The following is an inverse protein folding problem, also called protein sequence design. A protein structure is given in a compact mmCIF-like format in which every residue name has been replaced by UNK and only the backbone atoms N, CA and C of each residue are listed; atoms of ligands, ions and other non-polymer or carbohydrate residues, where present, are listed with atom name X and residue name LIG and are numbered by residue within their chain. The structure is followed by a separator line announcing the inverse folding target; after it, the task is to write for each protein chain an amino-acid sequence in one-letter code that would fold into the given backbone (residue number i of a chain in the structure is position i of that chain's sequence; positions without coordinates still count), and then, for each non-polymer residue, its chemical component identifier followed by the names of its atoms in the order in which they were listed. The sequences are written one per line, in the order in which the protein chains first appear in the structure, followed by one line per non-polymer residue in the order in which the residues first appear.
data_IF_455752686969
#
_entry.id   IF_455752686969
#
_cell.length_a   1.000
_cell.length_b   1.000
_cell.length_c   1.000
_cell.angle_alpha   90.00
_cell.angle_beta   90.00
_cell.angle_gamma   90.00
#
_symmetry.space_group_name_H-M   'P 1'
#
loop_
_entity.id
_entity.type
_entity.pdbx_description
1 polymer ?
#
# COMPACT_ATOMS: atom_id res chain seq x y z
N UNK A 1 -4.31 -3.01 8.59
CA UNK A 1 -5.04 -2.84 7.53
C UNK A 1 -5.48 -1.76 7.19
N UNK A 2 -6.32 -0.75 7.96
CA UNK A 2 -6.77 0.39 7.95
C UNK A 2 -6.29 1.38 7.70
N UNK A 3 -4.78 1.23 8.15
CA UNK A 3 -3.84 2.55 8.41
C UNK A 3 -2.89 2.23 7.53
N UNK A 4 -2.38 1.22 6.86
CA UNK A 4 -1.61 1.23 5.79
C UNK A 4 -2.37 2.07 4.50
N UNK A 5 -3.79 1.64 4.17
CA UNK A 5 -4.45 1.39 3.11
C UNK A 5 -4.59 3.10 3.38
N UNK A 6 -5.41 3.53 4.26
CA UNK A 6 -5.55 5.26 4.46
C UNK A 6 -4.36 6.07 3.70
N UNK A 7 -3.14 5.73 4.36
CA UNK A 7 -2.07 6.33 4.25
C UNK A 7 -1.80 6.09 2.88
N UNK A 8 -1.75 5.14 2.00
CA UNK A 8 -1.55 4.96 0.79
C UNK A 8 -2.46 5.72 0.19
N UNK A 9 -4.00 5.58 -0.23
CA UNK A 9 -4.89 6.21 -0.23
C UNK A 9 -4.61 7.70 -0.39
N UNK A 10 -4.13 8.50 0.59
CA UNK A 10 -4.00 9.81 0.52
C UNK A 10 -3.24 10.33 -0.19
N UNK A 11 -1.61 9.31 0.02
CA UNK A 11 -0.49 10.09 -0.61
C UNK A 11 -0.60 9.83 -2.40
N UNK A 12 -2.02 8.69 -2.62
CA UNK A 12 -1.71 8.82 -4.65
C UNK A 12 -2.60 9.68 -4.20
N UNK A 13 -3.71 10.21 -4.14
CA UNK A 13 -4.62 11.06 -4.55
C UNK A 13 -3.83 12.66 -5.00
N UNK A 14 -2.84 12.55 -3.31
CA UNK A 14 -2.27 13.90 -3.86
C UNK A 14 -1.18 14.18 -4.43
N UNK A 15 -0.60 13.15 -4.78
CA UNK A 15 0.32 12.66 -5.73
C UNK A 15 -0.19 12.77 -7.25
N UNK A 16 -1.13 12.15 -7.83
CA UNK A 16 -2.16 12.50 -8.58
C UNK A 16 -2.88 13.81 -9.13
N UNK A 17 -3.07 14.77 -8.07
CA UNK A 17 -3.23 16.13 -8.09
C UNK A 17 -2.20 16.95 -8.38
N UNK A 18 -1.06 16.91 -7.96
CA UNK A 18 0.34 17.10 -8.67
C UNK A 18 0.77 17.52 -9.48
N UNK A 19 0.22 15.88 -10.42
CA UNK A 19 0.68 15.30 -11.68
C UNK A 19 -0.76 15.55 -12.55
N UNK A 20 -1.16 16.35 -13.13
CA UNK A 20 -1.81 16.75 -13.95
C UNK A 20 -2.38 15.50 -15.19
N UNK A 21 -1.85 14.44 -15.10
CA UNK A 21 -2.07 13.61 -15.96
C UNK A 21 -3.61 12.80 -16.58
N UNK A 22 -4.36 12.93 -17.37
CA UNK A 22 -5.53 12.59 -17.54
C UNK A 22 -5.91 11.51 -17.38
N UNK A 23 -5.44 10.24 -16.86
CA UNK A 23 -5.48 9.21 -16.26
C UNK A 23 -5.06 8.79 -15.61
N UNK A 24 -5.01 9.49 -14.32
CA UNK A 24 -4.82 8.87 -12.74
C UNK A 24 -3.90 7.68 -12.41
N UNK A 25 -3.18 7.74 -13.13
CA UNK A 25 -2.22 6.38 -13.47
C UNK A 25 -1.42 6.64 -11.67
N UNK A 26 -1.18 7.47 -10.87
CA UNK A 26 -0.40 7.31 -9.81
C UNK A 26 -1.66 6.59 -9.14
N UNK A 27 -3.08 7.39 -9.00
CA UNK A 27 -3.93 6.58 -8.03
C UNK A 27 -3.76 4.59 -8.50
N UNK A 28 -3.69 4.40 -9.28
CA UNK A 28 -3.96 3.11 -9.72
C UNK A 28 -2.75 2.08 -9.28
N UNK A 29 -1.48 2.95 -10.21
CA UNK A 29 0.06 2.57 -9.59
C UNK A 29 0.06 2.08 -7.99
N UNK A 30 -0.43 3.64 -7.51
CA UNK A 30 -0.15 3.29 -6.01
C UNK A 30 -1.24 2.64 -4.81
N UNK A 31 -2.40 2.41 -5.58
CA UNK A 31 -3.51 1.66 -5.18
C UNK A 31 -2.97 0.17 -5.24
N UNK A 32 -2.60 -0.28 -6.74
CA UNK A 32 -1.75 -1.39 -6.93
C UNK A 32 -0.34 -2.03 -5.90
N UNK A 33 0.68 -1.32 -5.66
CA UNK A 33 1.57 -0.89 -4.82
C UNK A 33 0.93 -1.15 -3.15
N UNK A 34 -0.17 -0.49 -2.80
CA UNK A 34 -0.39 -0.60 -1.44
C UNK A 34 -1.05 -2.11 -1.12
N UNK A 35 -1.81 -2.55 -2.46
CA UNK A 35 -2.23 -4.11 -2.14
C UNK A 35 -1.15 -5.04 -1.95
N UNK A 36 0.17 -4.78 -2.93
CA UNK A 36 1.21 -5.59 -3.02
C UNK A 36 2.09 -5.46 -1.09
N UNK A 37 2.14 -4.04 -1.03
CA UNK A 37 2.61 -4.39 0.20
C UNK A 37 1.62 -4.90 1.75
N UNK A 38 0.33 -4.66 1.34
CA UNK A 38 -0.11 -5.20 2.46
C UNK A 38 -0.53 -6.77 2.52
N UNK A 39 0.30 -7.85 1.07
CA UNK A 39 0.78 -8.86 1.25
C UNK A 39 1.79 -9.14 1.78
N UNK A 40 2.56 -8.37 1.28
CA UNK A 40 4.31 -8.76 1.71
C UNK A 40 4.11 -8.45 3.66
N UNK A 41 3.50 -7.79 4.01
CA UNK A 41 2.94 -7.04 5.43
C UNK A 41 2.75 -8.45 6.56
N UNK A 42 1.52 -8.94 5.29
CA UNK A 42 0.74 -10.23 6.83
C UNK A 42 2.12 -11.57 6.33
N UNK A 43 2.39 -11.78 5.65
CA UNK A 43 3.44 -12.27 5.40
C UNK A 43 4.61 -12.48 5.97
N UNK A 44 5.17 -11.08 6.09
CA UNK A 44 6.39 -11.11 7.17
C UNK A 44 5.24 -11.25 8.57
N UNK A 45 4.59 -10.51 8.70
CA UNK A 45 4.13 -10.60 10.12
C UNK A 45 3.90 -12.10 10.73
N UNK A 46 3.37 -13.21 10.14
CA UNK A 46 3.43 -14.58 10.12
C UNK A 46 4.54 -15.39 10.30
N UNK A 47 5.87 -15.22 9.12
CA UNK A 47 6.93 -15.96 9.62
C UNK A 47 7.73 -15.37 10.99
N UNK A 48 7.44 -13.92 11.08
CA UNK A 48 7.39 -13.32 12.59
C UNK A 48 7.17 -14.04 14.07
N UNK A 49 6.02 -14.66 13.84
CA UNK A 49 4.98 -14.54 14.70
C UNK A 49 5.32 -16.40 14.85
N UNK A 50 5.56 -16.90 13.52
CA UNK A 50 6.51 -18.64 13.46
C UNK A 50 7.88 -18.72 14.36
N UNK A 51 8.50 -17.77 14.55
CA UNK A 51 9.80 -17.97 14.61
C UNK A 51 9.78 -17.48 16.60
N UNK A 52 8.60 -16.61 17.05
CA UNK A 52 8.87 -16.58 18.17
C UNK A 52 8.12 -17.83 18.69
N UNK A 53 7.52 -18.81 17.93
CA UNK A 53 7.03 -19.89 18.98
C UNK A 53 7.85 -21.36 18.73
N UNK A 54 9.34 -20.90 18.61
CA UNK A 54 10.36 -21.90 18.22
C UNK A 54 12.31 -21.64 19.32
#
# INVERSE_FOLDING_TARGET
MFAIIGIGTFIGVKLDESYPNKHNLYTLILSLSSVILSIVYVIRRIIASSKENS
#
